data_IF_123953439066
#
_entry.id   IF_123953439066
#
_cell.length_a   1.000
_cell.length_b   1.000
_cell.length_c   1.000
_cell.angle_alpha   90.00
_cell.angle_beta   90.00
_cell.angle_gamma   90.00
#
_symmetry.space_group_name_H-M   'P 1'
#
loop_
_entity.id
_entity.type
_entity.pdbx_description
1 polymer ?
#
# COMPACT_ATOMS: atom_id res chain seq x y z
N UNK A 1 21.32 18.53 -13.94
CA UNK A 1 21.05 17.29 -13.78
C UNK A 1 21.29 16.88 -12.09
N UNK A 2 20.25 17.02 -11.11
CA UNK A 2 20.09 16.62 -9.89
C UNK A 2 20.20 15.03 -9.80
N UNK A 3 21.00 14.66 -9.24
CA UNK A 3 20.83 12.75 -9.19
C UNK A 3 19.74 12.74 -7.56
N UNK A 4 18.85 11.66 -7.76
CA UNK A 4 17.91 11.11 -6.34
C UNK A 4 18.86 10.42 -5.93
N UNK A 5 18.77 10.64 -4.79
CA UNK A 5 19.44 9.55 -4.18
C UNK A 5 18.75 9.09 -2.60
N UNK A 6 18.36 7.84 -2.52
CA UNK A 6 17.48 7.18 -1.79
C UNK A 6 17.94 6.16 -0.79
N UNK A 7 17.69 6.18 0.11
CA UNK A 7 17.89 5.09 1.23
C UNK A 7 16.45 4.18 1.90
N UNK A 8 16.83 3.13 1.24
CA UNK A 8 15.60 2.26 1.91
C UNK A 8 16.28 1.69 3.35
N UNK A 9 15.47 1.77 4.89
CA UNK A 9 15.48 1.41 5.78
C UNK A 9 14.63 0.87 6.24
N UNK A 10 14.93 -1.31 6.35
CA UNK A 10 13.97 -1.92 7.13
C UNK A 10 14.81 -2.39 7.84
N UNK A 11 14.19 -3.04 9.13
CA UNK A 11 14.14 -3.38 10.50
C UNK A 11 13.93 -5.29 10.51
N UNK A 12 14.63 -5.88 9.72
CA UNK A 12 14.49 -7.57 9.33
C UNK A 12 14.87 -8.15 10.73
N UNK A 13 14.50 -9.06 11.06
CA UNK A 13 14.65 -9.91 12.22
C UNK A 13 16.36 -10.71 11.63
N UNK A 14 17.13 -10.31 12.39
CA UNK A 14 18.40 -11.41 12.29
C UNK A 14 18.40 -12.34 12.87
N UNK A 15 18.82 -13.37 11.71
CA UNK A 15 19.07 -14.74 12.60
C UNK A 15 20.50 -14.37 13.11
N UNK A 16 20.81 -15.35 13.92
CA UNK A 16 22.02 -15.50 15.01
C UNK A 16 23.21 -16.19 13.79
N UNK A 17 23.12 -15.92 12.42
CA UNK A 17 24.01 -16.75 12.12
C UNK A 17 24.50 -15.46 10.40
N UNK A 18 25.27 -15.68 9.59
CA UNK A 18 25.57 -14.71 8.26
C UNK A 18 24.25 -14.41 7.74
N UNK A 19 23.15 -15.16 7.68
CA UNK A 19 22.34 -15.22 6.97
C UNK A 19 20.79 -14.19 7.17
N UNK A 20 20.49 -13.71 6.86
CA UNK A 20 19.19 -12.42 7.35
C UNK A 20 17.94 -13.54 6.25
N UNK A 21 16.95 -14.40 7.46
CA UNK A 21 15.61 -15.27 6.51
C UNK A 21 14.72 -14.09 6.71
N UNK A 22 14.05 -14.08 5.34
CA UNK A 22 12.86 -12.72 5.87
C UNK A 22 11.75 -13.94 5.60
N UNK A 23 10.37 -13.78 6.84
CA UNK A 23 9.42 -14.39 6.33
C UNK A 23 8.99 -13.25 5.45
N UNK A 24 7.57 -13.80 4.83
CA UNK A 24 6.67 -13.74 3.75
C UNK A 24 6.43 -12.37 3.70
N UNK A 25 5.84 -11.80 5.31
CA UNK A 25 5.69 -10.51 5.49
C UNK A 25 6.52 -9.60 5.51
N UNK A 26 7.62 -9.93 5.86
CA UNK A 26 9.08 -9.16 5.42
C UNK A 26 9.42 -8.56 4.62
N UNK A 27 9.39 -9.26 3.47
CA UNK A 27 9.17 -9.25 1.81
C UNK A 27 8.33 -8.77 1.35
N UNK A 28 7.40 -8.44 1.91
CA UNK A 28 6.18 -7.89 1.17
C UNK A 28 6.00 -6.34 1.97
N UNK A 29 6.63 -6.38 2.82
CA UNK A 29 7.38 -4.83 3.24
C UNK A 29 8.00 -4.52 2.56
N UNK A 30 9.61 -5.13 1.91
CA UNK A 30 10.18 -4.96 1.56
C UNK A 30 10.30 -4.28 0.14
N UNK A 31 8.70 -5.10 -0.55
CA UNK A 31 8.41 -4.53 -1.86
C UNK A 31 7.22 -3.16 -1.54
N UNK A 32 6.53 -3.14 -0.61
CA UNK A 32 5.91 -2.04 -0.51
C UNK A 32 7.26 -0.19 -0.18
N UNK A 33 8.16 -0.63 0.44
CA UNK A 33 9.32 0.39 0.39
C UNK A 33 10.00 0.56 -1.19
N UNK A 34 10.31 -0.51 -1.27
CA UNK A 34 10.81 -0.26 -2.82
C UNK A 34 10.25 0.15 -3.71
N UNK A 35 8.90 -0.30 -3.95
CA UNK A 35 7.90 0.69 -4.26
C UNK A 35 8.05 2.45 -4.19
N UNK A 36 7.77 2.86 -3.22
CA UNK A 36 8.31 3.89 -2.78
C UNK A 36 9.55 4.32 -2.82
N UNK A 37 10.81 3.30 -2.91
CA UNK A 37 12.48 3.99 -3.56
C UNK A 37 12.52 3.96 -5.18
N UNK A 38 11.34 2.95 -5.57
CA UNK A 38 11.35 3.03 -7.72
C UNK A 38 10.47 4.57 -7.63
N UNK A 39 9.56 5.10 -7.46
CA UNK A 39 8.94 5.97 -7.31
C UNK A 39 9.99 7.39 -7.30
N UNK A 40 10.42 7.62 -5.77
CA UNK A 40 11.58 8.16 -6.03
C UNK A 40 12.60 8.52 -6.57
N UNK A 41 13.44 7.63 -7.38
CA UNK A 41 14.39 7.50 -7.81
C UNK A 41 13.84 7.44 -9.99
N UNK A 42 12.58 7.15 -10.03
CA UNK A 42 12.20 7.35 -11.32
C UNK A 42 11.46 8.76 -11.76
N UNK A 43 11.35 9.23 -10.79
CA UNK A 43 10.61 10.51 -10.84
C UNK A 43 11.40 11.32 -11.69
N UNK A 44 11.02 11.92 -12.85
CA UNK A 44 12.02 13.20 -13.64
C UNK A 44 10.82 14.10 -13.60
N UNK A 45 10.95 15.14 -12.59
CA UNK A 45 10.03 16.52 -12.79
C UNK A 45 11.13 17.92 -12.27
N UNK A 46 10.36 19.22 -13.55
CA UNK A 46 11.54 19.82 -13.51
C UNK A 46 11.82 20.50 -12.44
N UNK A 47 10.34 21.04 -11.22
CA UNK A 47 10.86 21.58 -9.72
C UNK A 47 10.65 20.14 -8.52
N UNK A 48 11.95 20.37 -7.79
CA UNK A 48 11.72 19.63 -6.96
C UNK A 48 10.55 19.22 -5.76
N UNK A 49 9.61 20.15 -5.63
CA UNK A 49 8.61 19.83 -4.81
C UNK A 49 7.49 18.68 -5.46
N UNK A 50 7.79 18.39 -6.76
CA UNK A 50 6.70 17.62 -7.14
C UNK A 50 7.35 16.28 -7.67
N UNK A 51 8.86 16.05 -7.00
CA UNK A 51 9.99 15.28 -7.05
C UNK A 51 9.11 13.89 -6.33
N UNK A 52 9.92 12.57 -6.95
CA UNK A 52 9.40 11.44 -6.14
C UNK A 52 8.10 11.09 -5.45
N UNK A 53 7.73 10.73 -4.38
CA UNK A 53 6.52 10.69 -3.65
C UNK A 53 5.75 11.78 -3.42
N UNK A 54 6.22 13.33 -3.16
CA UNK A 54 5.64 14.45 -3.26
C UNK A 54 4.51 14.53 -3.89
N UNK A 55 3.33 13.93 -4.13
CA UNK A 55 2.29 13.67 -4.90
C UNK A 55 0.89 13.52 -3.62
N UNK A 56 0.13 14.00 -4.38
CA UNK A 56 -1.53 13.84 -3.46
C UNK A 56 -1.54 12.56 -3.02
N UNK A 57 -1.77 12.77 -1.05
CA UNK A 57 -1.62 11.77 -0.29
C UNK A 57 -2.32 10.98 -0.80
N UNK A 58 -3.45 10.88 -1.33
CA UNK A 58 -4.57 9.81 -2.00
C UNK A 58 -4.50 9.06 -2.78
N UNK A 59 -2.91 9.28 -3.57
CA UNK A 59 -2.07 8.45 -4.27
C UNK A 59 -0.90 8.13 -4.12
N UNK A 60 -0.36 8.32 -3.34
CA UNK A 60 0.98 8.35 -2.80
C UNK A 60 1.20 6.68 -2.38
N UNK A 61 0.33 6.04 -1.86
CA UNK A 61 0.79 5.11 -1.51
C UNK A 61 0.45 3.84 -2.65
N UNK A 62 -0.04 4.23 -3.98
CA UNK A 62 -0.52 3.49 -4.93
C UNK A 62 0.42 2.59 -5.65
N UNK A 63 2.16 3.47 -5.70
CA UNK A 63 2.95 2.50 -5.96
C UNK A 63 3.32 0.98 -5.40
N UNK A 64 3.49 1.64 -3.59
CA UNK A 64 3.56 0.81 -2.67
C UNK A 64 2.98 -0.61 -2.45
N UNK A 65 1.80 -0.20 -2.41
CA UNK A 65 0.33 -0.93 -2.63
C UNK A 65 0.47 -1.86 -4.35
N UNK A 66 0.80 -1.14 -5.20
CA UNK A 66 0.99 -2.26 -6.40
C UNK A 66 2.20 -2.89 -6.10
N UNK A 67 3.14 -2.29 -5.57
CA UNK A 67 4.33 -3.46 -5.27
C UNK A 67 4.29 -4.99 -4.36
N UNK A 68 3.24 -4.57 -3.53
CA UNK A 68 2.83 -5.84 -3.05
C UNK A 68 2.74 -6.60 -3.66
N UNK A 69 1.75 -6.80 -4.61
CA UNK A 69 0.99 -7.95 -4.98
C UNK A 69 2.38 -8.57 -6.25
N UNK A 70 3.32 -7.77 -6.78
CA UNK A 70 4.73 -8.58 -7.19
C UNK A 70 5.23 -9.65 -6.28
N UNK A 71 5.20 -9.20 -4.92
CA UNK A 71 5.55 -9.66 -3.74
C UNK A 71 4.88 -11.77 -3.37
N UNK A 72 3.67 -11.47 -4.25
CA UNK A 72 2.57 -12.23 -3.82
C UNK A 72 2.56 -13.62 -5.28
N UNK A 73 3.41 -13.40 -6.21
CA UNK A 73 2.86 -13.53 -7.44
C UNK A 73 4.20 -14.81 -7.90
N UNK A 74 3.68 -15.84 -8.11
CA UNK A 74 4.86 -17.16 -8.25
C UNK A 74 5.90 -16.79 -9.25
N UNK A 75 5.80 -16.44 -10.35
CA UNK A 75 6.56 -16.02 -11.15
C UNK A 75 7.44 -14.88 -11.01
N UNK A 76 7.05 -13.97 -10.36
CA UNK A 76 8.57 -12.75 -9.22
C UNK A 76 9.17 -14.03 -8.37
N UNK A 77 8.15 -14.43 -7.51
CA UNK A 77 9.00 -15.27 -6.54
C UNK A 77 9.85 -16.09 -6.62
N UNK A 78 9.69 -17.06 -7.62
CA UNK A 78 10.73 -17.97 -8.16
C UNK A 78 12.29 -17.28 -9.11
N UNK A 79 12.40 -15.89 -8.77
CA UNK A 79 13.49 -15.76 -9.64
C UNK A 79 14.57 -15.04 -8.03
N UNK A 80 14.27 -14.84 -7.25
CA UNK A 80 14.65 -14.94 -5.91
C UNK A 80 14.69 -15.68 -4.47
N UNK A 81 13.54 -16.59 -4.64
CA UNK A 81 13.16 -17.16 -3.47
C UNK A 81 13.84 -18.38 -4.21
N UNK A 82 15.15 -18.73 -3.34
CA UNK A 82 15.87 -19.69 -3.42
C UNK A 82 16.04 -20.62 -2.24
N UNK A 83 16.16 -22.11 -2.03
CA UNK A 83 16.32 -22.97 -1.11
C UNK A 83 18.05 -22.89 -0.91
N UNK A 84 17.93 -22.47 0.55
CA UNK A 84 19.61 -21.94 0.84
C UNK A 84 20.08 -23.37 0.97
N UNK A 85 20.16 -24.63 0.83
CA UNK A 85 20.83 -25.93 0.70
C UNK A 85 20.78 -25.77 -0.85
N UNK A 86 19.88 -26.21 -1.68
CA UNK A 86 19.20 -27.06 -2.70
C UNK A 86 19.85 -26.15 -4.33
N UNK A 87 19.55 -24.44 -3.69
CA UNK A 87 19.46 -24.08 -4.14
C UNK A 87 17.98 -23.07 -5.54
N UNK A 88 16.92 -24.43 -5.19
CA UNK A 88 15.71 -24.52 -6.04
C UNK A 88 14.81 -23.63 -5.53
N UNK A 89 14.21 -23.17 -6.47
CA UNK A 89 13.31 -21.95 -6.48
C UNK A 89 12.18 -23.09 -5.79
N UNK A 90 11.38 -21.71 -4.85
CA UNK A 90 10.52 -21.87 -4.41
C UNK A 90 9.29 -22.52 -5.00
N UNK A 91 8.76 -23.54 -4.64
CA UNK A 91 7.55 -24.40 -5.28
C UNK A 91 6.62 -23.87 -5.50
N UNK A 92 5.98 -24.03 -6.65
CA UNK A 92 4.33 -23.21 -7.25
C UNK A 92 3.57 -23.37 -6.16
N UNK A 93 3.34 -24.89 -5.65
CA UNK A 93 2.53 -25.42 -4.40
C UNK A 93 2.54 -24.82 -3.56
N UNK A 94 3.54 -24.11 -2.86
CA UNK A 94 3.71 -23.61 -1.57
C UNK A 94 3.23 -22.10 -1.74
N UNK A 95 3.31 -21.89 -3.15
CA UNK A 95 3.37 -20.27 -3.42
C UNK A 95 1.51 -20.37 -3.23
N UNK A 96 0.68 -21.46 -4.03
CA UNK A 96 -0.74 -21.50 -3.99
C UNK A 96 -0.91 -21.74 -2.70
N UNK A 97 -0.70 -22.32 -1.86
CA UNK A 97 -1.02 -22.41 -0.37
C UNK A 97 -0.77 -21.10 0.24
N UNK A 98 0.01 -20.61 0.38
CA UNK A 98 0.21 -19.30 0.99
C UNK A 98 -0.72 -18.12 0.26
N UNK A 99 -0.89 -18.12 -0.67
CA UNK A 99 -1.89 -17.40 -1.32
C UNK A 99 -3.21 -17.79 -1.12
N UNK A 100 -3.70 -18.64 -0.60
CA UNK A 100 -4.83 -19.59 0.09
C UNK A 100 -4.54 -19.12 1.47
N UNK A 101 -3.69 -19.29 2.02
CA UNK A 101 -3.85 -18.51 3.55
C UNK A 101 -4.12 -17.09 3.57
N UNK A 102 -3.55 -15.98 2.63
CA UNK A 102 -3.66 -14.81 2.71
C UNK A 102 -5.33 -14.52 2.63
N UNK A 103 -6.13 -14.84 2.21
CA UNK A 103 -7.29 -14.71 1.57
C UNK A 103 -8.17 -15.71 2.97
N UNK A 104 -7.91 -16.00 3.92
CA UNK A 104 -8.74 -16.63 5.19
C UNK A 104 -9.31 -15.39 5.98
N UNK A 105 -9.01 -14.56 6.12
CA UNK A 105 -9.57 -13.01 6.95
C UNK A 105 -9.56 -11.58 6.49
N UNK A 106 -9.89 -11.60 4.68
CA UNK A 106 -10.00 -10.39 4.00
C UNK A 106 -10.73 -9.65 4.52
N UNK A 107 -12.13 -9.53 5.07
CA UNK A 107 -12.91 -8.90 5.60
C UNK A 107 -12.81 -8.17 7.33
N UNK A 108 -12.21 -9.20 8.12
CA UNK A 108 -11.99 -8.47 9.23
C UNK A 108 -9.99 -7.72 8.94
N UNK A 109 -9.38 -7.94 7.71
CA UNK A 109 -8.45 -6.90 7.81
C UNK A 109 -8.90 -5.70 6.87
N UNK A 110 -9.68 -5.72 6.07
CA UNK A 110 -10.21 -4.78 5.37
C UNK A 110 -11.35 -3.60 6.43
N UNK A 111 -11.72 -4.35 7.41
CA UNK A 111 -12.70 -3.69 8.83
C UNK A 111 -11.66 -2.83 9.36
N UNK A 112 -10.43 -3.52 9.95
CA UNK A 112 -9.31 -3.08 10.75
C UNK A 112 -8.85 -1.82 10.08
N UNK A 113 -8.39 -1.51 8.62
CA UNK A 113 -8.28 -0.40 7.68
C UNK A 113 -9.40 0.81 7.70
N UNK A 114 -10.58 -0.12 8.13
CA UNK A 114 -11.31 1.13 7.85
C UNK A 114 -11.53 1.81 9.54
N UNK A 115 -11.67 0.86 10.17
CA UNK A 115 -10.91 1.31 11.79
C UNK A 115 -9.87 2.57 11.95
N UNK A 116 -8.95 2.15 11.40
CA UNK A 116 -8.30 3.06 11.36
C UNK A 116 -8.49 4.39 10.74
N UNK A 117 -8.97 4.41 9.44
CA UNK A 117 -9.54 5.38 8.46
C UNK A 117 -9.89 6.79 9.18
N UNK A 118 -11.42 6.02 10.16
CA UNK A 118 -12.48 6.64 10.68
C UNK A 118 -11.92 7.27 12.22
N UNK A 119 -10.93 6.44 12.97
CA UNK A 119 -10.46 6.87 13.78
C UNK A 119 -9.19 7.96 13.63
N UNK A 120 -8.83 7.66 12.97
CA UNK A 120 -7.86 9.00 12.38
C UNK A 120 -8.47 10.36 11.96
N UNK A 121 -9.51 10.58 11.16
CA UNK A 121 -10.34 11.15 10.52
C UNK A 121 -11.42 11.89 11.66
N UNK A 122 -11.72 10.94 13.00
CA UNK A 122 -12.02 11.57 14.14
C UNK A 122 -11.39 12.10 14.56
N UNK A 123 -9.84 11.62 14.91
CA UNK A 123 -9.16 12.47 15.74
C UNK A 123 -8.49 13.66 15.36
N UNK A 124 -8.65 13.95 13.77
CA UNK A 124 -8.26 15.16 13.24
C UNK A 124 -9.10 15.84 12.47
N UNK A 125 -10.75 15.70 12.59
CA UNK A 125 -11.72 16.39 11.98
C UNK A 125 -12.01 17.48 13.09
N UNK A 126 -13.27 18.08 12.50
CA UNK A 126 -13.97 18.86 13.07
C UNK A 126 -13.81 18.82 14.40
N UNK A 127 -13.36 19.68 15.56
CA UNK A 127 -13.22 19.81 16.54
C UNK A 127 -13.67 20.78 17.45
N UNK A 128 -14.70 21.05 18.52
CA UNK A 128 -15.13 22.17 18.95
C UNK A 128 -13.98 21.79 19.83
N UNK A 129 -13.72 23.30 20.78
CA UNK A 129 -12.86 24.18 20.93
C UNK A 129 -12.32 23.75 22.43
N UNK A 130 -12.74 22.37 22.83
CA UNK A 130 -12.92 21.67 23.54
C UNK A 130 -11.66 20.30 23.96
N UNK A 131 -10.65 19.92 24.97
CA UNK A 131 -9.95 18.68 24.23
C UNK A 131 -10.61 17.70 24.10
N UNK A 132 -10.31 16.73 23.40
CA UNK A 132 -11.06 15.14 22.91
C UNK A 132 -10.46 14.33 24.01
N UNK A 133 -11.35 13.35 24.73
CA UNK A 133 -11.00 12.18 25.20
C UNK A 133 -11.13 11.38 24.46
N UNK A 134 -9.14 10.84 23.61
CA UNK A 134 -9.19 10.03 22.56
C UNK A 134 -9.22 9.04 23.23
N UNK A 135 -9.25 8.25 24.36
CA UNK A 135 -9.37 6.96 24.94
C UNK A 135 -10.57 6.65 24.70
N UNK A 136 -11.41 7.55 25.42
CA UNK A 136 -13.09 7.04 25.32
C UNK A 136 -13.42 7.29 23.41
N UNK A 137 -12.86 8.50 22.53
CA UNK A 137 -13.24 8.29 21.06
C UNK A 137 -12.98 7.07 20.97
N UNK A 138 -12.05 5.90 20.90
CA UNK A 138 -10.94 5.49 19.98
C UNK A 138 -12.40 4.19 20.59
N UNK A 139 -12.78 4.29 21.77
CA UNK A 139 -13.30 2.93 21.93
C UNK A 139 -14.56 2.93 21.61
N UNK A 140 -15.19 3.88 21.35
CA UNK A 140 -17.16 3.93 21.07
C UNK A 140 -16.48 3.66 19.49
N UNK A 141 -15.73 3.83 18.58
CA UNK A 141 -15.26 3.70 17.55
C UNK A 141 -15.38 2.10 16.97
N UNK A 142 -14.48 1.34 18.48
CA UNK A 142 -14.28 0.11 17.47
C UNK A 142 -15.49 -0.39 18.48
N UNK A 143 -16.37 -0.30 19.10
CA UNK A 143 -17.39 -0.79 19.57
C UNK A 143 -18.17 -0.75 18.65
N UNK A 144 -18.06 0.43 18.16
CA UNK A 144 -19.42 0.85 16.66
C UNK A 144 -19.03 0.20 15.25
N UNK A 145 -17.78 0.24 15.30
CA UNK A 145 -17.24 -0.17 13.61
C UNK A 145 -16.44 -1.87 13.39
N UNK A 146 -16.23 -2.68 14.73
CA UNK A 146 -15.57 -3.55 14.45
C UNK A 146 -16.14 -4.51 14.91
N UNK A 147 -15.86 -6.06 14.61
CA UNK A 147 -16.25 -7.02 15.27
C UNK A 147 -15.44 -7.48 16.40
N UNK A 148 -14.14 -6.69 17.21
CA UNK A 148 -13.35 -6.96 18.04
C UNK A 148 -13.64 -5.46 19.29
N UNK A 149 -14.00 -6.01 20.36
CA UNK A 149 -14.63 -4.83 21.70
C UNK A 149 -12.94 -4.22 21.89
N UNK A 150 -12.83 -2.81 22.25
CA UNK A 150 -11.68 -2.43 22.81
C UNK A 150 -11.62 -2.81 24.26
N UNK A 151 -10.23 -2.99 24.47
CA UNK A 151 -9.47 -3.87 26.14
C UNK A 151 -9.69 -2.41 26.79
N UNK A 152 -9.98 -2.18 28.05
CA UNK A 152 -9.83 -1.53 29.25
C UNK A 152 -8.58 -1.42 29.17
N UNK A 153 -8.01 -0.33 29.83
CA UNK A 153 -6.62 0.10 30.01
C UNK A 153 -5.78 -0.04 28.86
N UNK A 154 -6.36 -0.60 27.80
CA UNK A 154 -4.85 -0.44 26.47
C UNK A 154 -5.14 1.81 26.25
N UNK A 155 -3.98 1.64 25.51
CA UNK A 155 -3.84 3.25 24.54
C UNK A 155 -3.23 3.08 23.15
N UNK A 156 -3.87 1.75 22.26
CA UNK A 156 -3.22 1.51 20.91
C UNK A 156 -2.69 2.59 20.59
N UNK A 157 -4.18 3.49 20.15
CA UNK A 157 -3.53 4.58 19.47
C UNK A 157 -2.32 5.89 19.67
N UNK A 158 -1.85 5.79 20.94
CA UNK A 158 -0.66 6.23 21.17
C UNK A 158 0.70 5.61 20.15
N UNK A 159 0.36 4.18 20.13
CA UNK A 159 1.27 3.59 19.46
C UNK A 159 1.72 3.77 18.07
N UNK A 160 0.14 4.08 17.39
CA UNK A 160 -0.07 4.15 16.04
C UNK A 160 0.97 5.50 15.94
N UNK A 161 1.94 5.55 15.18
CA UNK A 161 2.83 6.42 14.79
C UNK A 161 2.43 6.97 13.20
N UNK A 162 1.61 6.62 12.77
CA UNK A 162 0.42 7.41 11.61
C UNK A 162 -0.27 8.52 11.58
N UNK A 163 -0.96 8.57 13.28
CA UNK A 163 -1.35 9.63 13.39
C UNK A 163 -0.33 10.89 13.22
N UNK A 164 1.43 10.60 13.65
CA UNK A 164 1.47 11.97 13.76
C UNK A 164 2.24 12.66 12.72
N UNK A 165 2.25 11.97 11.58
CA UNK A 165 3.18 12.56 10.03
C UNK A 165 1.74 12.48 8.83
N UNK A 166 0.83 11.36 9.20
CA UNK A 166 -0.27 10.98 8.15
C UNK A 166 -1.49 11.28 8.99
N UNK A 167 -1.74 12.32 9.84
CA UNK A 167 -2.87 12.71 10.39
C UNK A 167 -3.96 13.06 9.72
N UNK A 168 -5.17 12.94 9.53
CA UNK A 168 -6.01 13.11 9.08
C UNK A 168 -5.94 12.16 7.14
N UNK A 169 -5.18 11.57 7.36
CA UNK A 169 -4.79 11.19 5.77
C UNK A 169 -4.39 9.23 5.80
N UNK A 170 -4.71 8.75 6.72
CA UNK A 170 -5.00 7.68 6.67
C UNK A 170 -5.81 6.58 5.70
N UNK A 171 -6.78 6.95 5.40
CA UNK A 171 -7.65 6.57 4.31
C UNK A 171 -6.93 6.31 3.14
N UNK A 172 -5.89 7.13 2.86
CA UNK A 172 -5.37 7.45 1.67
C UNK A 172 -4.70 5.66 1.26
N UNK A 173 -4.45 4.66 2.61
CA UNK A 173 -4.34 3.40 2.09
C UNK A 173 -5.11 2.67 1.60
N UNK A 174 -5.89 2.52 1.98
CA UNK A 174 -7.70 2.38 1.13
C UNK A 174 -7.68 2.75 -0.28
N UNK A 175 -7.49 4.00 -0.52
CA UNK A 175 -7.84 4.69 -1.50
C UNK A 175 -6.78 4.17 -2.70
N UNK A 176 -5.56 4.14 -2.32
CA UNK A 176 -4.30 3.26 -2.88
C UNK A 176 -4.15 2.13 -3.29
N UNK A 177 -5.23 1.16 -2.16
CA UNK A 177 -5.79 0.34 -2.10
C UNK A 177 -6.11 -0.34 -3.50
N UNK A 178 -6.96 0.21 -3.65
CA UNK A 178 -7.96 0.49 -4.70
C UNK A 178 -7.07 0.61 -5.90
N UNK A 179 -6.92 1.56 -6.18
CA UNK A 179 -5.71 1.70 -7.40
C UNK A 179 -5.17 0.71 -7.86
N UNK A 180 -4.40 0.17 -6.50
CA UNK A 180 -3.34 -0.38 -6.93
C UNK A 180 -3.58 -2.52 -7.40
N UNK A 181 -5.08 -2.45 -6.39
CA UNK A 181 -5.50 -3.60 -7.31
C UNK A 181 -6.12 -3.41 -8.84
N UNK A 182 -6.57 -2.13 -8.82
CA UNK A 182 -7.07 -2.04 -10.12
C UNK A 182 -6.05 -2.12 -11.59
N UNK A 183 -5.02 -1.40 -11.46
CA UNK A 183 -4.09 -1.42 -11.75
C UNK A 183 -2.72 -3.30 -12.13
N UNK A 184 -3.00 -3.74 -11.03
CA UNK A 184 -2.53 -4.78 -10.87
C UNK A 184 -3.56 -5.98 -11.66
N UNK A 185 -4.44 -6.13 -11.32
CA UNK A 185 -5.60 -7.27 -12.55
C UNK A 185 -5.07 -6.68 -13.90
N UNK A 186 -5.54 -5.29 -14.67
CA UNK A 186 -5.46 -5.09 -15.65
C UNK A 186 -4.27 -4.72 -16.79
N UNK A 187 -3.46 -4.77 -15.92
CA UNK A 187 -2.06 -3.96 -16.34
C UNK A 187 -0.98 -4.79 -16.12
N UNK A 188 -0.73 -5.30 -14.57
CA UNK A 188 0.23 -6.29 -14.53
C UNK A 188 0.53 -7.81 -14.23
N UNK A 189 -0.80 -8.18 -13.74
CA UNK A 189 -0.83 -9.36 -13.66
C UNK A 189 -1.23 -10.46 -15.01
N UNK A 190 -1.13 -9.85 -16.35
CA UNK A 190 -0.86 -10.82 -17.30
C UNK A 190 0.46 -11.32 -17.35
N UNK A 191 1.33 -10.27 -17.14
CA UNK A 191 2.87 -10.90 -17.35
C UNK A 191 3.74 -9.70 -16.32
N UNK A 192 3.47 -10.11 -15.17
CA UNK A 192 4.63 -8.99 -14.27
C UNK A 192 6.31 -8.89 -14.36
N UNK A 193 6.87 -9.77 -15.23
CA UNK A 193 8.24 -9.61 -15.46
C UNK A 193 7.82 -8.92 -17.17
N UNK A 194 7.19 -8.41 -17.58
CA UNK A 194 6.95 -7.52 -18.92
C UNK A 194 7.83 -6.72 -18.63
N UNK A 195 8.58 -6.46 -19.99
CA UNK A 195 9.85 -5.22 -19.87
C UNK A 195 8.40 -3.75 -20.42
N UNK A 196 7.21 -4.37 -21.49
CA UNK A 196 6.75 -3.06 -22.07
C UNK A 196 5.91 -2.48 -20.60
N UNK A 197 5.22 -3.66 -19.96
CA UNK A 197 4.60 -3.31 -18.79
C UNK A 197 5.40 -2.48 -17.83
N UNK A 198 6.91 -2.87 -17.59
CA UNK A 198 7.27 -2.21 -16.71
C UNK A 198 8.05 -0.55 -17.25
N UNK A 199 7.85 -0.85 -18.86
CA UNK A 199 8.47 0.80 -18.94
C UNK A 199 7.43 1.41 -19.01
N UNK A 200 5.88 1.16 -19.01
CA UNK A 200 4.59 2.09 -18.63
C UNK A 200 4.80 2.40 -17.36
N UNK A 201 5.02 1.41 -16.21
CA UNK A 201 5.24 1.84 -15.15
C UNK A 201 5.77 3.11 -14.49
N UNK A 202 6.96 2.77 -15.53
CA UNK A 202 8.40 3.68 -15.13
C UNK A 202 7.79 5.23 -15.76
N UNK A 203 7.54 5.16 -17.29
CA UNK A 203 7.04 6.65 -17.92
C UNK A 203 5.61 7.37 -17.83
N UNK A 204 4.36 6.23 -17.94
CA UNK A 204 2.70 6.82 -17.56
C UNK A 204 2.93 6.93 -15.91
N UNK A 205 3.30 6.37 -15.23
CA UNK A 205 2.83 6.14 -13.37
C UNK A 205 4.27 6.90 -13.01
N UNK A 206 5.12 6.51 -12.78
CA UNK A 206 6.71 7.18 -11.72
C UNK A 206 7.31 7.87 -12.15
N UNK A 207 7.66 8.75 -13.16
CA UNK A 207 7.91 9.45 -13.85
C UNK A 207 7.67 10.57 -13.50
N UNK A 208 6.37 10.83 -13.34
CA UNK A 208 5.59 12.17 -12.85
C UNK A 208 5.59 12.96 -11.52
N UNK A 209 6.28 12.03 -10.70
CA UNK A 209 5.88 12.45 -9.39
C UNK A 209 4.73 13.30 -9.28
N UNK A 210 4.90 13.97 -8.17
CA UNK A 210 3.35 15.15 -8.28
C UNK A 210 3.12 16.30 -9.37
N UNK A 211 4.07 16.30 -10.63
CA UNK A 211 3.89 17.53 -11.54
C UNK A 211 2.42 16.88 -12.56
N UNK A 212 2.38 15.76 -12.48
CA UNK A 212 0.60 15.62 -13.35
C UNK A 212 -0.54 15.15 -12.01
N UNK A 213 -1.43 15.92 -12.78
CA UNK A 213 -2.64 15.46 -12.21
C UNK A 213 -2.94 14.04 -11.69
N UNK A 214 -3.81 13.74 -10.54
CA UNK A 214 -3.81 12.42 -10.54
C UNK A 214 -4.75 11.42 -10.96
N UNK A 215 -5.73 12.20 -11.30
CA UNK A 215 -6.87 11.80 -12.72
C UNK A 215 -6.50 11.52 -13.98
N UNK A 216 -5.91 12.09 -14.62
CA UNK A 216 -4.94 12.04 -15.77
C UNK A 216 -4.03 11.04 -15.62
N UNK A 217 -3.04 11.23 -14.51
CA UNK A 217 -2.26 10.12 -14.26
C UNK A 217 -2.64 8.39 -14.66
N UNK A 218 -3.87 8.46 -13.58
CA UNK A 218 -4.35 7.19 -13.27
C UNK A 218 -4.90 6.98 -14.83
N UNK A 219 -5.60 7.48 -15.08
CA UNK A 219 -6.32 7.01 -16.53
C UNK A 219 -5.39 6.86 -17.53
N UNK A 220 -4.56 7.44 -17.73
CA UNK A 220 -3.47 7.47 -18.91
C UNK A 220 -2.51 6.38 -18.87
N UNK A 221 -2.85 5.81 -17.52
CA UNK A 221 -1.66 4.52 -16.95
C UNK A 221 -2.72 2.94 -16.74
N UNK A 222 -4.13 3.16 -16.64
CA UNK A 222 -4.96 2.13 -16.29
C UNK A 222 -6.02 2.22 -16.87
N UNK A 223 -6.67 2.86 -17.51
CA UNK A 223 -7.98 3.29 -18.41
C UNK A 223 -9.07 3.90 -17.57
N UNK A 224 -9.78 4.23 -18.12
CA UNK A 224 -10.90 5.18 -17.25
C UNK A 224 -11.31 4.20 -15.90
N UNK A 225 -11.72 3.15 -16.18
CA UNK A 225 -12.35 2.17 -14.98
C UNK A 225 -11.76 2.55 -13.46
N UNK A 226 -10.60 3.12 -13.62
CA UNK A 226 -9.59 3.19 -12.03
C UNK A 226 -10.25 4.24 -11.36
N UNK A 227 -10.88 5.35 -11.80
CA UNK A 227 -11.89 6.51 -11.25
C UNK A 227 -13.04 6.16 -11.48
N UNK A 228 -13.97 7.10 -10.65
CA UNK A 228 -14.88 7.76 -10.95
C UNK A 228 -15.00 9.21 -10.29
N UNK A 229 -15.65 10.23 -11.19
CA UNK A 229 -15.58 11.82 -10.57
C UNK A 229 -16.69 11.48 -9.34
N UNK A 230 -16.85 12.55 -8.20
CA UNK A 230 -17.64 12.42 -7.38
C UNK A 230 -17.42 13.97 -6.47
N UNK A 231 -18.21 15.05 -6.55
CA UNK A 231 -18.38 15.84 -5.88
C UNK A 231 -16.95 17.25 -5.96
N UNK A 232 -16.20 17.15 -7.19
CA UNK A 232 -15.27 17.47 -7.97
C UNK A 232 -14.09 17.04 -7.26
N UNK A 233 -14.01 15.96 -6.79
CA UNK A 233 -12.64 14.96 -6.45
C UNK A 233 -13.05 13.81 -7.42
N UNK A 234 -11.82 12.76 -7.26
CA UNK A 234 -11.91 11.55 -7.66
C UNK A 234 -12.40 10.28 -6.36
N UNK A 235 -12.71 9.59 -7.09
CA UNK A 235 -13.04 8.32 -5.56
C UNK A 235 -12.33 6.79 -6.52
N UNK A 236 -11.82 5.85 -6.27
CA UNK A 236 -11.46 5.13 -6.73
C UNK A 236 -12.44 4.05 -7.16
N UNK A 237 -12.71 2.92 -8.49
CA UNK A 237 -13.71 1.92 -8.61
C UNK A 237 -12.72 1.16 -7.50
N UNK A 238 -13.99 0.27 -6.49
CA UNK A 238 -13.89 -0.58 -5.70
C UNK A 238 -14.05 -2.29 -6.31
N UNK A 239 -14.95 -2.13 -7.41
CA UNK A 239 -14.82 -3.72 -7.87
C UNK A 239 -13.68 -4.73 -8.17
N UNK A 240 -12.98 -4.06 -8.10
CA UNK A 240 -11.43 -4.81 -8.64
C UNK A 240 -11.15 -5.69 -6.70
N UNK A 241 -10.88 -4.59 -5.92
CA UNK A 241 -10.79 -5.25 -4.66
C UNK A 241 -11.93 -5.46 -3.96
N UNK A 242 -13.26 -5.44 -4.18
CA UNK A 242 -14.51 -6.21 -4.04
C UNK A 242 -13.68 -8.11 -4.37
N UNK A 243 -13.96 -7.82 -5.69
CA UNK A 243 -13.82 -9.08 -6.05
C UNK A 243 -11.98 -9.67 -5.31
N UNK A 244 -11.40 -9.11 -5.10
CA UNK A 244 -9.96 -9.45 -4.78
C UNK A 244 -10.46 -10.23 -3.11
N UNK A 245 -10.92 -9.48 -2.27
CA UNK A 245 -11.88 -9.85 -1.01
C UNK A 245 -12.90 -10.49 -0.62
N UNK A 246 -13.66 -10.76 -2.30
CA UNK A 246 -14.64 -11.70 -1.79
C UNK A 246 -16.36 -11.26 -1.64
N UNK A 247 -16.25 -9.71 -2.04
CA UNK A 247 -17.31 -9.24 -1.56
C UNK A 247 -18.42 -8.66 -2.87
#
# INVERSE_FOLDING_TARGET
>A
LAFQIIALVCNFSSSRGLTARLNHCDVETLFHEFGHALHSLLSRTEYQHFSGTRVALDVAETPSNLFEFYAWDYRVLRTFALDETTGDPIPEKLVKALNASRNMFPATDLQRQVFYSIMDLTLFGEHTSKPVDTISAVADLKRKHTSWNYVEGTHWHTRFSHLINYGAGYYSYLYARCFATTIWQEVCQGDPLSRSTGSAIRDKFLRHGGAKDPSVLLKDFAGDSVIKNSGGGIIPDISSLCKEVGL
#
